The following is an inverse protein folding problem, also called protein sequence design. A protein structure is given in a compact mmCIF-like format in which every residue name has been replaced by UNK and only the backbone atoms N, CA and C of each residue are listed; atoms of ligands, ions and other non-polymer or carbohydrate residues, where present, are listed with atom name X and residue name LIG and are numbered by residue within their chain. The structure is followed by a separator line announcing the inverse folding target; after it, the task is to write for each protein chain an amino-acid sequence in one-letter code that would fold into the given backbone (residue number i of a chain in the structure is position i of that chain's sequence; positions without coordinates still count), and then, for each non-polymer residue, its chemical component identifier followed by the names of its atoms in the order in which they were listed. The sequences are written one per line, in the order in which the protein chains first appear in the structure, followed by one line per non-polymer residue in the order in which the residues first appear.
data_IF_757661232915
#
_entry.id   IF_757661232915
#
_cell.length_a   1.000
_cell.length_b   1.000
_cell.length_c   1.000
_cell.angle_alpha   90.00
_cell.angle_beta   90.00
_cell.angle_gamma   90.00
#
_symmetry.space_group_name_H-M   'P 1'
#
loop_
_entity.id
_entity.type
_entity.pdbx_description
1 polymer ?
#
# COMPACT_ATOMS: atom_id res chain seq x y z
N UNK A 1 2.82 2.05 31.11
CA UNK A 1 2.60 2.03 29.32
C UNK A 1 1.16 2.35 28.66
N UNK A 2 1.25 3.31 28.17
CA UNK A 2 -0.22 3.71 28.00
C UNK A 2 -0.34 3.88 26.00
N UNK A 3 -0.60 2.37 25.64
CA UNK A 3 -0.58 2.38 24.28
C UNK A 3 -1.77 2.97 23.94
N UNK A 4 -1.75 3.60 22.60
CA UNK A 4 -2.18 4.47 21.55
C UNK A 4 -3.75 3.55 21.53
N UNK A 5 -4.43 3.65 21.99
CA UNK A 5 -6.14 2.77 21.59
C UNK A 5 -6.10 3.40 19.84
N UNK A 6 -5.65 2.86 19.28
CA UNK A 6 -5.55 3.10 17.95
C UNK A 6 -6.99 2.06 17.29
N UNK A 7 -8.27 2.53 17.47
CA UNK A 7 -9.52 2.20 16.68
C UNK A 7 -9.03 1.37 15.81
N UNK A 8 -8.31 0.42 15.51
CA UNK A 8 -7.98 -0.08 14.11
C UNK A 8 -9.54 -0.56 13.15
N UNK A 9 -9.99 0.37 13.08
CA UNK A 9 -11.12 0.48 11.81
C UNK A 9 -10.25 0.19 10.89
N UNK A 10 -9.72 -1.12 9.93
CA UNK A 10 -9.44 -0.75 8.91
C UNK A 10 -11.00 -0.89 8.12
N UNK A 11 -10.96 -0.22 6.47
CA UNK A 11 -11.35 -0.45 5.13
C UNK A 11 -10.78 -1.60 5.03
N UNK A 12 -11.55 -2.93 4.76
CA UNK A 12 -11.51 -3.98 3.58
C UNK A 12 -11.64 -3.63 2.29
N UNK A 13 -10.14 -3.51 1.82
CA UNK A 13 -10.77 -3.51 -0.07
C UNK A 13 -11.02 -4.47 -0.42
N UNK A 14 -11.08 -5.46 -0.10
CA UNK A 14 -11.61 -6.74 -0.92
C UNK A 14 -12.99 -6.75 -0.81
N UNK A 15 -13.57 -5.46 0.44
CA UNK A 15 -15.36 -5.56 0.12
C UNK A 15 -15.65 -4.27 -0.58
N UNK A 16 -15.10 -3.64 -1.12
CA UNK A 16 -15.19 -2.52 -1.62
C UNK A 16 -15.79 -2.61 -3.39
N UNK A 17 -16.83 -1.62 -3.93
CA UNK A 17 -16.87 -1.37 -5.38
C UNK A 17 -15.81 -0.94 -5.94
N UNK A 18 -15.43 -1.01 -7.66
CA UNK A 18 -14.36 -0.12 -7.87
C UNK A 18 -14.07 1.25 -7.80
N UNK A 19 -15.68 2.39 -8.05
CA UNK A 19 -15.33 3.31 -7.41
C UNK A 19 -15.12 3.63 -6.37
N UNK A 20 -15.30 2.87 -4.76
CA UNK A 20 -15.23 3.05 -3.30
C UNK A 20 -13.53 3.13 -3.48
N UNK A 21 -13.24 2.13 -4.18
CA UNK A 21 -11.43 1.85 -4.15
C UNK A 21 -11.11 2.73 -4.99
N UNK A 22 -11.49 3.70 -5.96
CA UNK A 22 -10.63 4.86 -6.41
C UNK A 22 -11.21 5.86 -5.47
N UNK A 23 -12.10 6.29 -4.51
CA UNK A 23 -12.28 6.99 -3.68
C UNK A 23 -11.41 6.84 -2.17
N UNK A 24 -11.22 5.66 -1.94
CA UNK A 24 -10.60 5.24 -0.79
C UNK A 24 -9.14 5.45 -1.24
N UNK A 25 -8.23 5.08 -1.98
CA UNK A 25 -7.10 5.57 -3.07
C UNK A 25 -6.78 6.71 -2.78
N UNK A 26 -7.68 8.00 -3.26
CA UNK A 26 -7.57 9.41 -3.05
C UNK A 26 -7.24 9.60 -1.83
N UNK A 27 -8.85 9.37 -0.85
CA UNK A 27 -8.06 10.05 0.48
C UNK A 27 -7.13 9.37 1.29
N UNK A 28 -6.69 8.34 1.09
CA UNK A 28 -5.64 7.72 1.82
C UNK A 28 -4.34 8.17 1.11
N UNK A 29 -4.28 8.44 -0.21
CA UNK A 29 -2.79 8.90 -0.77
C UNK A 29 -3.19 10.42 -0.27
N UNK A 30 -3.81 11.18 -0.17
CA UNK A 30 -3.84 12.45 0.51
C UNK A 30 -3.52 12.38 1.76
N UNK A 31 -4.17 11.77 2.38
CA UNK A 31 -3.63 11.70 3.78
C UNK A 31 -2.15 11.13 4.20
N UNK A 32 -1.34 10.15 3.55
CA UNK A 32 -0.46 9.74 3.23
C UNK A 32 0.91 11.18 2.95
N UNK A 33 0.45 12.00 1.86
CA UNK A 33 1.71 12.87 1.63
C UNK A 33 1.34 14.18 2.37
N UNK A 34 -0.12 14.56 3.10
CA UNK A 34 -0.41 15.16 4.36
C UNK A 34 0.49 14.93 5.21
N UNK A 35 0.66 13.83 5.82
CA UNK A 35 1.89 12.69 6.44
C UNK A 35 3.34 13.11 6.51
N UNK A 36 4.13 12.87 5.55
CA UNK A 36 4.98 13.06 5.14
C UNK A 36 5.87 14.65 4.55
N UNK A 37 4.66 15.43 4.20
CA UNK A 37 5.08 16.87 3.84
C UNK A 37 5.44 17.08 5.20
N UNK A 38 5.33 16.92 6.30
CA UNK A 38 6.07 17.56 7.50
C UNK A 38 7.29 17.30 7.96
N UNK A 39 7.56 16.40 7.12
CA UNK A 39 8.82 15.72 7.02
C UNK A 39 10.11 16.41 6.13
N UNK A 40 9.71 16.96 4.85
CA UNK A 40 10.41 17.85 4.17
C UNK A 40 9.79 19.05 3.41
N UNK A 41 10.78 20.01 2.77
CA UNK A 41 10.08 20.89 2.39
C UNK A 41 9.03 21.15 0.85
N UNK A 42 7.58 21.15 1.19
CA UNK A 42 7.12 21.14 0.28
C UNK A 42 7.10 21.96 -1.11
N UNK A 43 7.77 22.56 -1.05
CA UNK A 43 8.18 23.44 -2.42
C UNK A 43 8.99 22.55 -3.23
N UNK A 44 10.50 22.17 -2.25
CA UNK A 44 11.11 21.14 -3.14
C UNK A 44 10.45 19.93 -3.65
N UNK A 45 9.79 19.05 -3.02
CA UNK A 45 8.61 17.86 -3.30
C UNK A 45 8.35 18.58 -4.66
N UNK A 46 7.33 19.37 -4.40
CA UNK A 46 6.53 20.20 -5.68
C UNK A 46 7.64 19.84 -6.75
N UNK A 47 8.52 20.70 -6.66
CA UNK A 47 9.56 21.22 -7.89
C UNK A 47 9.52 19.60 -7.91
N UNK A 48 10.29 18.91 -7.71
CA UNK A 48 10.77 17.52 -7.80
C UNK A 48 9.68 17.20 -8.43
N UNK A 49 8.27 16.82 -7.95
CA UNK A 49 7.74 15.98 -9.08
C UNK A 49 7.05 16.64 -10.38
N UNK A 50 7.00 18.13 -10.58
CA UNK A 50 6.37 18.63 -11.51
C UNK A 50 5.08 19.00 -11.55
N UNK A 51 4.90 19.12 -12.66
CA UNK A 51 3.46 19.16 -13.35
C UNK A 51 3.16 17.86 -14.79
N UNK A 52 4.02 17.30 -14.71
CA UNK A 52 3.42 16.53 -15.99
C UNK A 52 3.19 14.78 -15.10
N UNK A 53 3.22 13.87 -16.18
CA UNK A 53 2.33 12.78 -15.49
C UNK A 53 3.44 11.73 -15.42
N UNK A 54 4.58 12.08 -15.51
CA UNK A 54 5.43 11.24 -15.57
C UNK A 54 5.85 10.66 -13.97
N UNK A 55 5.16 11.21 -12.76
CA UNK A 55 5.39 10.77 -11.78
C UNK A 55 4.07 9.50 -11.60
N UNK A 56 3.23 10.25 -12.07
CA UNK A 56 1.73 9.51 -11.82
C UNK A 56 1.66 8.15 -12.34
N UNK A 57 2.47 7.89 -14.01
CA UNK A 57 2.76 6.54 -14.11
C UNK A 57 3.83 5.72 -14.05
N UNK A 58 4.87 6.27 -13.73
CA UNK A 58 5.91 5.15 -12.87
C UNK A 58 4.80 4.77 -11.31
N UNK A 59 4.75 6.04 -10.58
CA UNK A 59 4.09 5.05 -9.21
C UNK A 59 2.81 4.09 -9.91
N UNK A 60 2.37 4.51 -11.03
CA UNK A 60 1.17 3.57 -11.47
C UNK A 60 1.43 2.07 -12.16
N UNK A 61 2.47 2.19 -12.43
CA UNK A 61 3.45 1.02 -13.27
C UNK A 61 4.55 0.20 -12.01
N UNK A 62 4.96 1.37 -11.04
CA UNK A 62 5.52 0.20 -9.55
C UNK A 62 4.40 -0.77 -9.21
N UNK A 63 3.21 0.03 -8.91
CA UNK A 63 1.85 -0.45 -7.90
C UNK A 63 1.58 -1.71 -8.56
N UNK A 64 1.18 -2.04 -9.97
CA UNK A 64 0.78 -2.92 -10.38
C UNK A 64 2.44 -4.18 -10.64
N UNK A 65 3.19 -3.74 -10.73
CA UNK A 65 4.61 -4.58 -11.08
C UNK A 65 4.59 -4.77 -9.22
N UNK A 66 4.49 -4.32 -8.42
CA UNK A 66 4.52 -4.83 -7.18
C UNK A 66 3.48 -5.62 -6.28
N UNK A 67 2.25 -5.83 -6.93
CA UNK A 67 1.28 -6.74 -7.15
C UNK A 67 1.35 -8.07 -7.44
N UNK A 68 1.80 -7.85 -8.39
CA UNK A 68 2.24 -8.69 -9.13
C UNK A 68 3.32 -9.84 -8.33
N UNK A 69 4.91 -9.52 -7.87
CA UNK A 69 5.31 -9.85 -6.98
C UNK A 69 5.07 -9.78 -5.94
N UNK A 70 3.98 -9.50 -5.26
CA UNK A 70 3.79 -9.77 -3.78
C UNK A 70 3.00 -11.08 -3.92
N UNK A 71 1.56 -10.86 -5.27
CA UNK A 71 1.38 -12.52 -5.67
C UNK A 71 2.14 -13.64 -5.64
N UNK A 72 2.93 -13.73 -6.72
CA UNK A 72 4.29 -14.67 -6.69
C UNK A 72 5.15 -15.18 -5.38
N UNK A 73 5.04 -13.96 -4.84
CA UNK A 73 6.15 -14.11 -3.82
C UNK A 73 5.07 -14.98 -2.65
N UNK A 74 3.86 -14.30 -2.22
CA UNK A 74 2.95 -15.27 -1.45
C UNK A 74 2.59 -16.74 -2.30
N UNK A 75 2.41 -16.92 -3.24
CA UNK A 75 2.39 -18.51 -3.74
C UNK A 75 3.10 -19.58 -3.71
N UNK A 76 5.02 -18.51 -4.02
CA UNK A 76 6.28 -18.88 -3.39
C UNK A 76 5.77 -19.99 -1.65
N UNK A 77 5.45 -18.68 -0.60
CA UNK A 77 5.35 -19.14 0.52
C UNK A 77 4.81 -19.90 0.98
N UNK A 78 3.45 -19.63 -0.02
CA UNK A 78 2.52 -21.11 0.39
C UNK A 78 2.39 -22.56 0.01
N UNK A 79 3.84 -22.57 -1.23
CA UNK A 79 4.22 -23.87 -1.64
C UNK A 79 5.05 -23.86 -1.11
N UNK A 80 6.17 -23.63 -0.36
CA UNK A 80 7.34 -23.84 0.42
C UNK A 80 6.84 -24.35 1.78
N UNK A 81 5.26 -24.07 2.54
CA UNK A 81 4.94 -24.71 3.60
C UNK A 81 4.15 -25.72 3.05
N UNK A 82 3.84 -25.69 2.31
CA UNK A 82 2.87 -27.30 1.98
C UNK A 82 3.96 -28.50 1.32
N UNK A 83 5.14 -28.18 1.07
CA UNK A 83 6.57 -28.68 1.27
C UNK A 83 7.07 -29.11 2.41
N UNK A 84 6.66 -28.40 3.43
CA UNK A 84 7.16 -28.52 5.07
C UNK A 84 8.59 -27.66 4.81
N UNK A 85 8.94 -27.66 4.00
CA UNK A 85 10.06 -26.51 4.13
C UNK A 85 9.96 -24.91 5.27
N UNK A 86 9.17 -24.93 5.52
CA UNK A 86 8.76 -23.68 5.95
C UNK A 86 7.59 -24.12 7.24
N UNK A 87 7.94 -23.85 8.38
CA UNK A 87 6.92 -23.80 9.01
C UNK A 87 5.74 -23.30 9.64
N UNK A 88 4.64 -22.98 9.73
CA UNK A 88 3.36 -22.29 9.26
C UNK A 88 2.11 -22.54 10.56
N UNK A 89 1.94 -21.92 11.11
CA UNK A 89 0.48 -22.30 11.99
C UNK A 89 -0.81 -21.87 10.85
N UNK A 90 -1.37 -22.48 10.42
CA UNK A 90 -3.21 -21.98 9.63
C UNK A 90 -3.94 -21.88 10.77
N UNK A 91 -5.18 -21.12 10.95
CA UNK A 91 -6.12 -20.76 11.17
C UNK A 91 -6.15 -20.10 12.87
N UNK A 92 -4.93 -19.61 12.83
CA UNK A 92 -5.20 -18.22 14.20
C UNK A 92 -5.59 -16.88 13.79
#
# INVERSE_FOLDING_TARGET
MRQFRNRKGSVDPAALAGDQIDDYARMTGALLARAHAHSADPQVVAGYCGKGEALDEALADFAVAYADRTEADHAELVAAIRKGRIAAETGV
#
